data_IF_730309600717
#
_entry.id   IF_730309600717
#
_cell.length_a   1.000
_cell.length_b   1.000
_cell.length_c   1.000
_cell.angle_alpha   90.00
_cell.angle_beta   90.00
_cell.angle_gamma   90.00
#
_symmetry.space_group_name_H-M   'P 1'
#
loop_
_entity.id
_entity.type
_entity.pdbx_description
1 polymer ?
#
# COMPACT_ATOMS: atom_id res chain seq x y z
N UNK A 1 5.03 -0.43 -6.39
CA UNK A 1 3.17 -0.68 -5.94
C UNK A 1 2.40 -0.94 -7.45
N UNK A 2 1.51 -1.70 -7.45
CA UNK A 2 0.32 -1.31 -7.97
C UNK A 2 -0.65 -1.05 -7.64
N UNK A 3 -1.52 -0.04 -8.53
CA UNK A 3 -2.17 0.81 -7.87
C UNK A 3 -3.57 0.60 -9.20
N UNK A 4 -4.53 -0.66 -8.58
CA UNK A 4 -5.58 -1.18 -9.32
C UNK A 4 -7.11 -0.33 -8.56
N UNK A 5 -7.01 0.45 -9.33
CA UNK A 5 -8.11 1.94 -8.40
C UNK A 5 -9.43 1.14 -9.44
N UNK A 6 -9.53 0.65 -10.10
CA UNK A 6 -11.16 -0.38 -10.74
C UNK A 6 -11.28 -1.19 -9.81
N UNK A 7 -10.26 -2.01 -8.96
CA UNK A 7 -11.05 -2.97 -8.29
C UNK A 7 -10.85 -2.26 -6.92
N UNK A 8 -10.29 -0.83 -6.68
CA UNK A 8 -10.36 -0.12 -5.42
C UNK A 8 -9.33 -1.18 -4.34
N UNK A 9 -8.50 -1.50 -4.95
CA UNK A 9 -6.92 -2.27 -4.43
C UNK A 9 -5.80 -1.61 -4.57
N UNK A 10 -4.98 -1.48 -3.62
CA UNK A 10 -3.53 -0.96 -3.66
C UNK A 10 -2.85 -2.18 -3.44
N UNK A 11 -2.00 -2.72 -3.70
CA UNK A 11 -1.10 -3.56 -3.83
C UNK A 11 0.35 -3.04 -3.18
N UNK A 12 1.11 -3.23 -2.32
CA UNK A 12 2.87 -3.29 -2.49
C UNK A 12 3.44 -4.08 -3.31
N UNK A 13 3.89 -5.21 -4.28
CA UNK A 13 4.40 -6.14 -4.63
C UNK A 13 5.95 -6.01 -3.67
N UNK A 14 6.71 -5.35 -3.22
CA UNK A 14 7.72 -5.40 -2.47
C UNK A 14 7.19 -6.34 -1.23
N UNK A 15 6.41 -5.83 -0.36
CA UNK A 15 6.11 -5.81 0.81
C UNK A 15 5.17 -6.77 0.93
N UNK A 16 4.18 -7.29 -0.27
CA UNK A 16 2.91 -8.17 -0.37
C UNK A 16 1.64 -7.65 0.92
N UNK A 17 2.01 -6.26 1.43
CA UNK A 17 0.97 -5.64 1.88
C UNK A 17 -0.29 -4.86 1.13
N UNK A 18 -1.36 -5.52 1.55
CA UNK A 18 -2.66 -4.44 0.10
C UNK A 18 -3.34 -4.55 1.29
N UNK A 19 -4.45 -3.31 0.30
CA UNK A 19 -5.27 -2.81 1.32
C UNK A 19 -6.28 -2.26 -0.09
N UNK A 20 -7.63 -2.45 0.65
CA UNK A 20 -9.06 -2.19 -0.48
C UNK A 20 -9.40 -0.86 0.11
N UNK A 21 -8.98 -0.09 1.16
CA UNK A 21 -9.64 1.69 1.21
C UNK A 21 -8.10 2.30 0.86
N UNK A 22 -8.42 2.86 -0.79
CA UNK A 22 -7.45 3.22 -1.64
C UNK A 22 -7.66 4.81 -1.12
N UNK A 23 -8.67 5.39 -0.80
CA UNK A 23 -9.03 6.55 -0.60
C UNK A 23 -8.42 6.81 0.59
N UNK A 24 -7.97 6.47 1.30
CA UNK A 24 -7.42 6.80 3.07
C UNK A 24 -6.15 6.54 2.22
N UNK A 25 -5.50 5.89 1.42
CA UNK A 25 -3.95 5.56 0.98
C UNK A 25 -3.77 7.03 0.13
N UNK A 26 -4.89 7.28 -0.72
CA UNK A 26 -4.59 8.89 -1.25
C UNK A 26 -4.49 10.18 -0.61
N UNK A 27 -5.42 10.31 0.41
CA UNK A 27 -5.09 11.30 1.54
C UNK A 27 -4.29 10.87 2.47
N UNK A 28 -3.32 10.27 2.21
CA UNK A 28 -2.31 10.43 2.69
C UNK A 28 -1.47 9.18 3.68
N UNK A 29 -2.82 8.12 4.27
CA UNK A 29 -2.51 7.05 4.86
C UNK A 29 -1.63 6.23 4.39
N UNK A 30 -0.66 6.00 4.14
CA UNK A 30 0.88 5.57 3.58
C UNK A 30 1.53 4.56 4.85
N UNK A 31 1.30 5.30 6.04
CA UNK A 31 2.55 5.08 7.32
C UNK A 31 2.37 2.94 6.95
N UNK A 32 1.49 2.04 7.31
CA UNK A 32 1.60 1.24 6.88
C UNK A 32 2.18 0.87 5.98
N UNK A 33 2.17 0.73 4.55
CA UNK A 33 3.55 0.77 3.35
C UNK A 33 4.93 1.51 3.81
N UNK A 34 4.97 1.88 4.37
CA UNK A 34 6.53 2.67 5.28
C UNK A 34 6.94 1.94 6.14
N UNK A 35 5.79 1.54 7.07
CA UNK A 35 6.40 0.54 8.45
C UNK A 35 6.59 -1.01 7.74
N UNK A 36 5.92 -1.46 6.79
CA UNK A 36 6.38 -2.88 5.90
C UNK A 36 7.64 -2.84 5.15
N UNK A 37 7.54 -1.96 4.78
CA UNK A 37 8.91 -1.35 3.79
C UNK A 37 10.44 -1.58 4.83
N UNK A 38 10.59 -0.51 5.91
CA UNK A 38 11.10 -0.36 6.75
C UNK A 38 11.85 -1.78 7.55
N UNK A 39 10.45 -2.78 7.39
CA UNK A 39 10.58 -3.92 8.42
C UNK A 39 11.22 -5.37 7.83
N UNK A 40 11.15 -5.04 5.78
CA UNK A 40 11.89 -5.77 5.20
C UNK A 40 13.12 -5.39 5.15
N UNK A 41 13.81 -4.66 5.62
CA UNK A 41 15.17 -3.97 5.26
C UNK A 41 15.50 -3.63 3.94
N UNK A 42 15.06 -2.98 3.23
CA UNK A 42 14.71 -2.07 1.84
C UNK A 42 14.69 -0.60 2.09
#
# INVERSE_FOLDING_TARGET
RSYVLDDSRIKDLRTKVETSNTQSVLDGDIDKFIEASLKMAL
#
